data_IF_631888336235
#
_entry.id   IF_631888336235
#
_cell.length_a   1.000
_cell.length_b   1.000
_cell.length_c   1.000
_cell.angle_alpha   90.00
_cell.angle_beta   90.00
_cell.angle_gamma   90.00
#
_symmetry.space_group_name_H-M   'P 1'
#
loop_
_entity.id
_entity.type
_entity.pdbx_description
1 polymer ?
#
# COMPACT_ATOMS: atom_id res chain seq x y z
N UNK A 1 13.13 -19.15 -20.49
CA UNK A 1 13.04 -17.82 -20.51
C UNK A 1 11.79 -17.71 -18.75
N UNK A 2 13.03 -18.06 -17.12
CA UNK A 2 11.44 -17.86 -16.72
C UNK A 2 11.01 -16.88 -16.02
N UNK A 3 10.09 -16.39 -16.00
CA UNK A 3 9.60 -14.74 -15.96
C UNK A 3 9.66 -14.81 -14.21
N UNK A 4 10.36 -13.94 -13.68
CA UNK A 4 10.44 -12.79 -12.56
C UNK A 4 9.67 -13.63 -11.01
N UNK A 5 10.21 -14.09 -10.35
CA UNK A 5 9.79 -13.91 -8.89
C UNK A 5 10.04 -12.57 -8.09
N UNK A 6 8.59 -11.98 -8.49
CA UNK A 6 8.63 -10.63 -7.69
C UNK A 6 7.75 -11.26 -6.46
N UNK A 7 8.71 -11.41 -5.22
CA UNK A 7 8.07 -11.78 -4.12
C UNK A 7 7.11 -11.31 -3.51
N UNK A 8 5.80 -12.16 -3.91
CA UNK A 8 4.98 -11.78 -2.73
C UNK A 8 5.40 -11.93 -1.32
N UNK A 9 5.74 -10.07 -0.88
CA UNK A 9 5.58 -10.24 0.69
C UNK A 9 5.07 -9.52 1.02
N UNK A 10 3.49 -9.67 0.52
CA UNK A 10 2.54 -8.45 1.39
C UNK A 10 1.69 -9.40 1.68
N UNK A 11 1.61 -10.22 2.78
CA UNK A 11 0.84 -11.31 3.88
C UNK A 11 0.85 -10.46 4.94
N UNK A 12 -0.18 -9.94 5.82
CA UNK A 12 -0.63 -10.38 7.29
C UNK A 12 -0.22 -9.02 8.07
N UNK A 13 -1.33 -8.16 7.76
CA UNK A 13 -1.98 -7.82 9.08
C UNK A 13 -3.66 -7.35 8.86
N UNK A 14 -4.35 -7.96 9.22
CA UNK A 14 -5.19 -8.47 10.63
C UNK A 14 -6.29 -8.67 11.22
N UNK A 15 -7.11 -9.54 10.94
CA UNK A 15 -8.86 -9.83 11.24
C UNK A 15 -8.92 -9.25 12.62
N UNK A 16 -9.60 -7.75 12.16
CA UNK A 16 -11.17 -7.01 13.01
C UNK A 16 -11.21 -6.20 12.12
N UNK A 17 -12.01 -6.59 11.21
CA UNK A 17 -12.80 -6.63 9.82
C UNK A 17 -13.39 -5.41 10.08
N UNK A 18 -13.58 -4.26 10.94
CA UNK A 18 -14.75 -3.29 10.93
C UNK A 18 -14.09 -1.64 11.13
N UNK A 19 -12.82 -1.72 11.54
CA UNK A 19 -12.02 -0.27 11.72
C UNK A 19 -10.52 -0.33 11.13
N UNK A 20 -10.08 -1.39 10.28
CA UNK A 20 -8.38 -1.00 10.14
C UNK A 20 -8.28 -0.35 9.15
N UNK A 21 -7.25 0.35 9.06
CA UNK A 21 -6.54 1.45 8.44
C UNK A 21 -6.29 0.64 7.38
N UNK A 22 -6.26 0.81 6.35
CA UNK A 22 -5.73 0.60 4.45
C UNK A 22 -4.52 0.81 4.61
N UNK A 23 -3.38 0.37 4.27
CA UNK A 23 -2.19 1.00 3.56
C UNK A 23 -1.96 0.81 1.80
N UNK A 24 -1.36 1.45 1.27
CA UNK A 24 -1.31 1.08 -0.06
C UNK A 24 -0.05 1.72 -0.94
N UNK A 25 0.85 1.20 -1.68
CA UNK A 25 2.32 1.69 -2.66
C UNK A 25 1.40 2.21 -3.69
N UNK A 26 1.92 3.19 -4.38
CA UNK A 26 1.16 3.62 -5.77
C UNK A 26 1.80 4.60 -6.25
N UNK A 27 1.94 4.28 -7.46
CA UNK A 27 3.07 5.39 -8.76
C UNK A 27 2.80 6.35 -9.04
N UNK A 28 3.38 6.89 -8.76
CA UNK A 28 2.64 8.65 -8.96
C UNK A 28 3.04 8.94 -10.19
N UNK A 29 4.44 8.86 -10.18
CA UNK A 29 5.56 9.23 -11.40
C UNK A 29 6.65 8.53 -11.51
N UNK A 30 7.14 8.25 -13.06
CA UNK A 30 8.40 7.44 -13.32
C UNK A 30 9.67 7.64 -12.14
N UNK A 31 9.57 6.89 -11.28
CA UNK A 31 10.81 6.93 -9.99
C UNK A 31 10.05 7.50 -9.09
N UNK A 32 8.92 7.85 -8.42
CA UNK A 32 8.21 8.17 -7.30
C UNK A 32 7.10 7.54 -7.01
N UNK A 33 7.29 7.13 -5.89
CA UNK A 33 6.64 6.33 -5.27
C UNK A 33 5.87 6.57 -3.94
N UNK A 34 4.11 6.80 -3.54
CA UNK A 34 3.60 7.20 -2.90
C UNK A 34 3.07 6.22 -1.64
N UNK A 35 2.99 6.05 -1.15
CA UNK A 35 2.50 5.26 0.71
C UNK A 35 1.00 5.96 0.67
N UNK A 36 0.11 5.66 0.86
CA UNK A 36 -1.46 5.83 0.70
C UNK A 36 -1.70 5.54 1.96
N UNK A 37 -2.56 5.95 2.73
CA UNK A 37 -4.11 5.33 3.63
C UNK A 37 -5.00 5.37 3.60
N UNK A 38 -6.24 4.48 3.85
CA UNK A 38 -7.53 5.26 3.95
C UNK A 38 -7.82 4.90 5.33
N UNK A 39 -8.65 5.67 6.33
CA UNK A 39 -9.60 5.79 7.51
C UNK A 39 -10.37 4.83 7.47
N UNK A 40 -11.23 4.12 7.88
CA UNK A 40 -12.42 3.25 7.83
C UNK A 40 -13.52 4.43 7.73
N UNK A 41 -13.56 5.84 8.24
CA UNK A 41 -14.45 7.03 7.54
C UNK A 41 -14.33 7.03 6.12
N UNK A 42 -13.56 6.99 5.03
CA UNK A 42 -13.20 6.80 4.12
C UNK A 42 -12.35 8.26 3.73
N UNK A 43 -11.46 8.57 4.55
CA UNK A 43 -10.58 9.69 4.64
C UNK A 43 -9.17 8.90 4.13
N UNK A 44 -8.63 9.76 2.80
CA UNK A 44 -7.62 9.42 2.54
C UNK A 44 -6.02 10.10 2.90
N UNK A 45 -4.98 9.31 2.74
CA UNK A 45 -4.05 10.24 3.83
C UNK A 45 -2.91 10.12 2.61
N UNK A 46 -1.99 10.58 2.63
CA UNK A 46 -0.20 10.45 2.20
C UNK A 46 -0.06 10.01 3.60
N UNK A 47 0.93 9.06 3.21
CA UNK A 47 2.29 8.70 4.72
C UNK A 47 3.55 8.99 4.33
N UNK A 48 3.64 8.61 3.56
CA UNK A 48 5.15 8.66 2.68
C UNK A 48 5.60 8.72 1.20
N UNK A 49 6.48 9.89 0.53
CA UNK A 49 6.77 9.61 -0.48
C UNK A 49 8.39 9.29 -0.67
N UNK A 50 8.98 8.59 -1.69
CA UNK A 50 9.88 8.60 -2.17
C UNK A 50 9.94 8.37 -3.62
N UNK A 51 11.07 8.95 -3.88
CA UNK A 51 11.77 9.26 -5.39
C UNK A 51 12.79 8.11 -5.80
#
# INVERSE_FOLDING_TARGET
MEKTNLTKAESQQNTADGLKMVEWVEQYENGVYITLTSSPSGEKGVKRVRF
#
